data_IF_101770141847
#
_entry.id   IF_101770141847
#
_cell.length_a   1.000
_cell.length_b   1.000
_cell.length_c   1.000
_cell.angle_alpha   90.00
_cell.angle_beta   90.00
_cell.angle_gamma   90.00
#
_symmetry.space_group_name_H-M   'P 1'
#
loop_
_entity.id
_entity.type
_entity.pdbx_description
1 polymer ?
#
# COMPACT_ATOMS: atom_id res chain seq x y z
N UNK A 1 -11.27 -14.04 -15.30
CA UNK A 1 -10.73 -14.12 -14.59
C UNK A 1 -9.34 -12.64 -15.28
N UNK A 2 -9.10 -11.67 -14.63
CA UNK A 2 -8.19 -10.99 -14.84
C UNK A 2 -6.84 -11.89 -14.69
N UNK A 3 -5.45 -11.69 -16.23
CA UNK A 3 -4.46 -12.60 -15.20
C UNK A 3 -3.40 -11.73 -14.62
N UNK A 4 -2.43 -12.11 -13.95
CA UNK A 4 -1.43 -11.51 -13.03
C UNK A 4 -0.39 -10.83 -13.72
N UNK A 5 -0.04 -9.83 -13.72
CA UNK A 5 1.71 -9.39 -14.32
C UNK A 5 2.32 -8.76 -12.90
N UNK A 6 3.51 -8.59 -12.99
CA UNK A 6 4.72 -8.12 -12.12
C UNK A 6 4.34 -6.98 -12.52
N UNK A 7 4.35 -5.67 -11.09
CA UNK A 7 4.80 -4.36 -11.04
C UNK A 7 5.77 -4.53 -10.21
N UNK A 8 7.27 -3.56 -11.03
CA UNK A 8 8.61 -3.29 -10.02
C UNK A 8 8.85 -1.97 -10.44
N UNK A 9 8.93 -1.28 -9.31
CA UNK A 9 9.77 0.05 -9.34
C UNK A 9 10.45 0.38 -7.91
N UNK A 10 11.97 0.83 -8.44
CA UNK A 10 12.38 1.01 -7.41
C UNK A 10 12.55 -0.09 -5.92
N UNK A 11 13.06 -0.91 -6.94
CA UNK A 11 13.39 -2.44 -5.94
C UNK A 11 12.28 -2.65 -4.97
N UNK A 12 11.31 -2.24 -5.33
CA UNK A 12 9.97 -2.70 -4.92
C UNK A 12 9.06 -3.49 -6.10
N UNK A 13 9.23 -5.05 -5.83
CA UNK A 13 8.07 -5.31 -6.56
C UNK A 13 7.04 -6.28 -6.47
N UNK A 14 5.74 -6.47 -7.23
CA UNK A 14 4.47 -7.19 -6.94
C UNK A 14 3.90 -7.33 -7.83
N UNK A 15 2.75 -8.43 -7.64
CA UNK A 15 1.96 -8.87 -8.59
C UNK A 15 0.47 -7.95 -8.73
N UNK A 16 0.10 -8.03 -9.45
CA UNK A 16 -1.13 -7.04 -9.71
C UNK A 16 -1.87 -7.44 -11.17
N UNK A 17 -2.98 -7.52 -11.04
CA UNK A 17 -4.39 -7.15 -12.11
C UNK A 17 -3.67 -7.13 -13.20
N UNK A 18 -3.94 -7.86 -14.82
CA UNK A 18 -3.61 -7.45 -15.67
C UNK A 18 -3.68 -5.79 -16.17
N UNK A 19 -4.94 -5.97 -15.86
CA UNK A 19 -6.04 -4.17 -16.30
C UNK A 19 -5.70 -3.19 -15.12
N UNK A 20 -4.39 -3.34 -14.26
CA UNK A 20 -3.72 -2.02 -13.86
C UNK A 20 -2.53 -1.55 -14.26
N UNK A 21 -2.68 -0.39 -14.91
CA UNK A 21 -2.08 0.21 -15.50
C UNK A 21 -1.26 1.54 -14.62
N UNK A 22 -0.01 1.59 -14.92
CA UNK A 22 0.82 2.54 -14.19
C UNK A 22 0.10 4.23 -14.47
N UNK A 23 -0.69 4.70 -13.49
CA UNK A 23 -1.00 6.27 -13.92
C UNK A 23 -0.31 6.97 -13.18
N UNK A 24 0.92 6.97 -12.00
CA UNK A 24 1.86 7.57 -11.99
C UNK A 24 3.09 7.33 -10.92
N UNK A 25 4.19 7.61 -11.47
CA UNK A 25 5.49 7.14 -10.32
C UNK A 25 6.06 8.95 -9.86
N UNK A 26 6.51 8.69 -8.64
CA UNK A 26 7.18 10.05 -8.44
C UNK A 26 8.27 9.78 -7.15
N UNK A 27 9.54 10.18 -6.88
CA UNK A 27 10.53 10.38 -6.48
C UNK A 27 11.87 9.37 -6.91
N UNK A 28 12.70 8.40 -5.91
CA UNK A 28 13.96 7.91 -6.07
C UNK A 28 13.73 6.41 -4.87
N UNK A 29 15.09 5.72 -5.34
CA UNK A 29 15.07 4.66 -4.34
C UNK A 29 14.47 4.94 -2.90
N UNK A 30 15.01 6.16 -2.26
CA UNK A 30 14.85 6.63 -0.68
C UNK A 30 13.61 6.65 -0.42
N UNK A 31 12.77 7.21 -1.34
CA UNK A 31 11.05 7.70 -0.86
C UNK A 31 10.79 8.26 -2.04
N UNK A 32 9.40 7.77 -2.37
CA UNK A 32 8.42 7.73 -3.40
C UNK A 32 7.36 7.35 -3.14
N UNK A 33 6.81 7.40 -4.33
CA UNK A 33 5.25 6.99 -4.63
C UNK A 33 5.16 6.03 -6.16
N UNK A 34 4.21 5.53 -6.29
CA UNK A 34 3.67 4.72 -7.49
C UNK A 34 2.15 4.77 -7.22
N UNK A 35 1.27 4.82 -8.26
CA UNK A 35 -0.15 4.48 -8.37
C UNK A 35 -0.25 3.85 -9.64
N UNK A 36 -1.45 2.65 -9.90
CA UNK A 36 -1.76 2.47 -10.86
C UNK A 36 -3.38 2.52 -10.82
N UNK A 37 -3.74 2.42 -11.85
CA UNK A 37 -5.41 2.68 -12.45
C UNK A 37 -5.63 1.19 -13.16
N UNK A 38 -7.10 1.03 -13.31
CA UNK A 38 -7.98 0.53 -14.06
C UNK A 38 -8.59 1.69 -14.79
N UNK A 39 -9.48 1.40 -15.79
CA UNK A 39 -9.95 2.10 -16.65
C UNK A 39 -10.78 2.95 -15.93
N UNK A 40 -11.49 2.99 -14.35
CA UNK A 40 -12.25 4.07 -14.16
C UNK A 40 -11.90 4.64 -12.49
N UNK A 41 -11.19 4.24 -12.14
CA UNK A 41 -10.93 4.82 -10.64
C UNK A 41 -9.21 4.30 -10.87
N UNK A 42 -8.50 4.58 -9.70
CA UNK A 42 -7.07 4.30 -8.95
C UNK A 42 -7.34 2.74 -8.12
N UNK A 43 -6.43 2.12 -8.79
CA UNK A 43 -6.79 0.47 -7.75
C UNK A 43 -5.55 0.57 -7.18
N UNK A 44 -4.54 1.07 -7.53
CA UNK A 44 -3.46 0.19 -6.00
C UNK A 44 -2.53 1.95 -5.90
N UNK A 45 -2.02 1.74 -4.74
CA UNK A 45 -0.89 3.16 -3.97
C UNK A 45 -0.04 2.29 -3.27
N UNK A 46 1.05 2.75 -3.63
CA UNK A 46 2.31 2.49 -2.60
C UNK A 46 3.29 3.60 -2.80
N UNK A 47 3.51 3.96 -1.53
CA UNK A 47 4.47 5.27 -0.67
C UNK A 47 5.22 4.63 -0.40
N UNK A 48 6.69 4.99 -0.57
CA UNK A 48 7.53 4.27 0.27
C UNK A 48 8.64 5.41 0.91
N UNK A 49 9.21 5.14 1.91
CA UNK A 49 10.16 6.16 2.75
C UNK A 49 11.39 5.30 3.64
N UNK A 50 12.76 5.99 3.50
CA UNK A 50 13.59 4.92 4.25
C UNK A 50 13.45 5.96 5.91
N UNK A 51 13.75 5.07 6.89
CA UNK A 51 13.53 5.76 8.31
C UNK A 51 15.29 5.71 8.39
N UNK A 52 15.53 7.30 9.72
CA UNK A 52 16.92 6.99 9.87
C UNK A 52 16.58 7.21 11.46
N UNK A 53 17.40 6.49 11.71
CA UNK A 53 17.44 6.07 13.47
C UNK A 53 16.56 4.87 14.03
N UNK A 54 17.19 4.85 15.43
CA UNK A 54 15.92 3.29 16.01
C UNK A 54 14.62 3.86 16.65
N UNK A 55 14.00 2.49 16.21
CA UNK A 55 12.17 2.54 17.13
C UNK A 55 11.22 2.77 15.49
N UNK A 56 11.72 1.73 14.79
CA UNK A 56 10.41 1.44 13.58
C UNK A 56 9.24 1.33 13.91
N UNK A 57 8.75 0.55 15.00
CA UNK A 57 7.32 0.02 15.27
C UNK A 57 6.54 1.74 15.97
N UNK A 58 6.96 2.27 16.63
CA UNK A 58 6.67 3.52 16.90
C UNK A 58 6.53 4.88 15.77
N UNK A 59 8.14 4.49 14.52
CA UNK A 59 7.40 5.54 13.62
C UNK A 59 6.60 5.07 12.18
N UNK A 60 6.26 3.34 12.21
CA UNK A 60 5.30 3.69 11.86
C UNK A 60 4.00 3.86 12.41
N UNK A 61 3.64 3.35 13.35
CA UNK A 61 2.46 3.88 14.29
C UNK A 61 2.06 5.32 13.21
N UNK A 62 3.09 6.02 13.95
CA UNK A 62 3.00 7.61 13.31
C UNK A 62 3.20 7.95 12.37
N UNK A 63 3.04 7.04 11.36
CA UNK A 63 2.94 7.32 9.98
C UNK A 63 1.45 7.31 9.82
N UNK A 64 1.15 6.15 10.09
CA UNK A 64 -0.10 6.11 10.01
C UNK A 64 -1.09 7.06 10.70
N UNK A 65 -1.00 7.25 11.35
CA UNK A 65 -1.57 8.45 12.41
C UNK A 65 -1.77 9.84 11.33
N UNK A 66 -0.35 9.99 11.52
CA UNK A 66 -0.22 10.94 10.16
C UNK A 66 -1.44 10.86 8.74
N UNK A 67 -0.89 10.37 8.79
CA UNK A 67 -2.24 9.75 6.67
C UNK A 67 -3.45 9.83 7.76
N UNK A 68 -4.22 8.93 8.46
CA UNK A 68 -5.30 8.92 8.68
C UNK A 68 -5.76 10.45 8.93
N UNK A 69 -5.34 11.14 9.89
CA UNK A 69 -5.19 12.57 10.33
C UNK A 69 -5.80 13.63 8.98
N UNK A 70 -4.77 13.51 7.79
CA UNK A 70 -5.06 14.31 6.54
C UNK A 70 -5.69 13.93 5.93
N UNK A 71 -6.24 12.81 6.07
CA UNK A 71 -7.85 12.30 5.05
C UNK A 71 -8.76 12.97 5.73
N UNK A 72 -9.06 12.90 7.59
CA UNK A 72 -10.34 13.11 7.86
C UNK A 72 -10.25 14.81 8.01
N UNK A 73 -8.98 15.54 8.04
CA UNK A 73 -9.40 16.53 7.75
C UNK A 73 -9.29 16.89 6.05
N UNK A 74 -9.05 16.20 5.46
CA UNK A 74 -9.62 16.28 3.63
C UNK A 74 -11.17 16.55 3.53
N UNK A 75 -11.45 15.12 3.98
CA UNK A 75 -13.14 14.74 4.90
C UNK A 75 -14.32 16.13 5.24
N UNK A 76 -13.36 16.39 6.25
CA UNK A 76 -14.67 17.05 6.74
C UNK A 76 -14.09 18.69 6.38
N UNK A 77 -12.99 19.41 5.28
CA UNK A 77 -13.21 19.84 4.87
C UNK A 77 -14.28 20.20 3.07
N UNK A 78 -14.75 18.77 3.35
CA UNK A 78 -15.85 18.98 1.79
C UNK A 78 -17.08 18.49 2.12
N UNK A 79 -17.13 18.31 3.87
CA UNK A 79 -18.03 17.76 4.55
C UNK A 79 -18.85 16.24 4.02
N UNK A 80 -17.37 15.27 3.55
CA UNK A 80 -17.59 13.86 3.51
C UNK A 80 -17.53 12.58 4.34
N UNK A 81 -18.18 11.89 4.49
CA UNK A 81 -18.21 11.01 5.16
C UNK A 81 -16.84 10.07 5.25
N UNK A 82 -16.49 9.71 6.55
CA UNK A 82 -15.14 9.31 6.29
C UNK A 82 -15.10 8.25 7.55
N UNK A 83 -14.89 6.95 7.22
CA UNK A 83 -14.43 6.06 8.37
C UNK A 83 -13.43 5.43 8.23
N UNK A 84 -13.05 4.95 9.63
CA UNK A 84 -11.46 4.22 10.31
C UNK A 84 -11.79 2.96 10.80
N UNK A 85 -11.33 1.95 10.13
CA UNK A 85 -11.52 0.23 11.00
C UNK A 85 -9.93 0.01 11.10
N UNK A 86 -9.39 0.54 12.12
CA UNK A 86 -8.02 -0.30 12.20
C UNK A 86 -8.22 -1.58 12.87
N UNK A 87 -6.85 -2.39 12.62
CA UNK A 87 -6.70 -3.67 13.05
C UNK A 87 -7.95 -4.52 12.17
N UNK A 88 -7.90 -3.89 10.97
CA UNK A 88 -9.05 -4.99 9.98
C UNK A 88 -8.56 -5.96 9.81
N UNK A 89 -9.75 -7.31 9.99
CA UNK A 89 -9.34 -8.41 9.75
C UNK A 89 -9.64 -9.12 8.72
N UNK A 90 -9.26 -8.65 7.44
CA UNK A 90 -8.76 -9.44 6.02
C UNK A 90 -7.87 -9.61 5.37
N UNK A 91 -6.28 -9.83 6.23
CA UNK A 91 -5.83 -10.50 5.59
C UNK A 91 -5.87 -12.00 6.01
N UNK A 92 -6.25 -13.01 5.67
CA UNK A 92 -6.21 -14.35 5.95
C UNK A 92 -4.74 -15.42 6.30
N UNK A 93 -3.91 -14.80 5.52
CA UNK A 93 -2.41 -15.40 6.04
C UNK A 93 -1.68 -14.28 6.08
N UNK A 94 -0.85 -14.32 7.25
CA UNK A 94 0.08 -13.92 7.49
C UNK A 94 1.61 -14.31 7.65
N UNK A 95 1.80 -15.19 7.06
CA UNK A 95 3.17 -16.00 7.00
C UNK A 95 3.92 -14.80 6.48
N UNK A 96 3.93 -14.00 5.03
CA UNK A 96 4.96 -12.66 4.75
C UNK A 96 4.81 -12.01 6.14
N UNK A 97 4.09 -11.45 6.57
CA UNK A 97 4.45 -10.42 7.76
C UNK A 97 4.90 -10.94 9.04
N UNK A 98 5.59 -12.67 9.11
CA UNK A 98 6.22 -12.76 10.26
C UNK A 98 7.71 -12.23 10.46
N UNK A 99 7.91 -11.75 11.86
CA UNK A 99 9.12 -10.91 12.01
C UNK A 99 8.96 -9.41 11.94
N UNK A 100 8.20 -8.86 11.17
CA UNK A 100 7.81 -7.49 10.52
C UNK A 100 6.94 -6.72 11.79
N UNK A 101 7.25 -5.42 11.56
CA UNK A 101 6.46 -4.61 11.91
C UNK A 101 5.43 -4.16 11.43
N UNK A 102 3.94 -4.22 11.15
CA UNK A 102 3.56 -4.00 10.13
C UNK A 102 1.75 -3.44 10.72
N UNK A 103 0.99 -2.44 10.60
CA UNK A 103 -0.32 -2.24 10.59
C UNK A 103 -1.34 -2.36 9.66
N UNK A 104 -2.65 -3.18 9.99
CA UNK A 104 -3.48 -3.10 8.76
C UNK A 104 -4.88 -2.11 9.44
N UNK A 105 -5.25 -1.64 8.01
CA UNK A 105 -6.83 -0.73 8.57
C UNK A 105 -7.66 -0.48 7.20
N UNK A 106 -8.47 -0.62 6.81
CA UNK A 106 -9.85 -0.11 5.62
C UNK A 106 -10.10 1.46 6.26
N UNK A 107 -9.96 2.22 5.60
CA UNK A 107 -11.34 3.20 5.20
C UNK A 107 -11.69 3.51 4.49
N UNK A 108 -13.22 4.03 4.58
CA UNK A 108 -14.45 4.20 3.84
C UNK A 108 -13.99 5.76 3.53
N UNK A 109 -14.77 6.41 2.13
CA UNK A 109 -15.12 7.69 2.06
C UNK A 109 -15.49 7.65 0.47
N UNK A 110 -15.40 8.25 -0.47
CA UNK A 110 -16.16 8.24 -1.94
C UNK A 110 -15.23 6.79 -2.26
N UNK A 111 -14.65 5.80 -2.05
CA UNK A 111 -13.82 4.66 -1.99
C UNK A 111 -13.36 4.04 -0.73
N UNK A 112 -13.62 2.91 -1.02
CA UNK A 112 -12.89 1.84 0.42
C UNK A 112 -11.94 2.22 -0.15
N UNK A 113 -10.69 1.69 0.70
CA UNK A 113 -9.26 1.30 0.28
C UNK A 113 -8.59 0.04 2.04
N UNK A 114 -8.50 -0.79 1.24
CA UNK A 114 -7.54 -1.52 1.89
C UNK A 114 -6.10 -1.15 2.35
N UNK A 115 -5.54 -1.42 3.41
CA UNK A 115 -4.23 -0.89 3.24
C UNK A 115 -3.58 -1.78 4.51
N UNK A 116 -1.96 -1.57 3.82
CA UNK A 116 -0.88 -2.45 4.81
C UNK A 116 0.57 -1.13 4.92
N UNK A 117 0.43 -0.79 6.12
CA UNK A 117 1.59 -0.14 6.40
C UNK A 117 2.86 -1.06 7.36
N UNK A 118 3.80 -1.49 6.51
CA UNK A 118 4.80 -2.53 6.68
C UNK A 118 6.45 -1.71 6.68
N UNK A 119 7.11 -2.18 7.41
CA UNK A 119 8.06 -1.73 8.14
C UNK A 119 9.36 -2.46 7.31
N UNK A 120 10.45 -2.64 5.52
CA UNK A 120 11.62 -3.59 5.27
C UNK A 120 12.50 -3.50 6.01
N UNK A 121 13.08 -4.80 5.79
CA UNK A 121 14.18 -5.42 6.35
C UNK A 121 15.28 -4.08 5.58
N UNK A 122 15.19 -3.47 4.62
CA UNK A 122 16.25 -2.73 4.16
C UNK A 122 15.63 -1.21 5.11
N UNK A 123 15.44 -0.80 6.17
CA UNK A 123 15.19 0.07 6.61
C UNK A 123 14.25 0.94 6.23
N UNK A 124 13.44 0.89 5.04
CA UNK A 124 12.04 1.18 4.12
C UNK A 124 11.19 1.34 4.93
N UNK A 125 10.14 1.81 4.71
CA UNK A 125 8.68 1.52 5.25
C UNK A 125 7.43 2.12 3.88
N UNK A 126 6.30 1.20 3.85
CA UNK A 126 6.11 0.99 2.86
C UNK A 126 4.09 1.11 3.00
N UNK A 127 3.99 1.92 2.59
CA UNK A 127 2.55 2.08 3.11
C UNK A 127 1.34 1.75 1.32
N UNK A 128 1.17 0.43 1.42
CA UNK A 128 0.64 0.01 0.20
C UNK A 128 -0.82 0.09 0.31
N UNK A 129 -1.35 0.33 -0.71
CA UNK A 129 -3.03 0.70 -1.21
C UNK A 129 -3.71 0.12 -1.93
N UNK A 130 -4.72 -0.68 -1.56
CA UNK A 130 -5.47 -1.35 -2.54
C UNK A 130 -7.36 -0.22 -2.78
N UNK A 131 -7.67 0.10 -3.58
CA UNK A 131 -9.30 0.68 -3.23
C UNK A 131 -10.27 0.21 -4.24
N UNK A 132 -11.03 0.30 -3.94
CA UNK A 132 -12.52 -0.41 -4.68
C UNK A 132 -13.12 0.47 -4.38
N UNK A 133 -14.17 0.23 -5.11
CA UNK A 133 -16.01 1.58 -5.21
C UNK A 133 -16.50 0.89 -3.88
N UNK A 134 -17.10 1.71 -3.69
CA UNK A 134 -18.24 1.07 -2.03
C UNK A 134 -19.08 -0.06 -2.26
N UNK A 135 -19.53 -0.31 -3.71
CA UNK A 135 -20.49 -1.52 -3.83
C UNK A 135 -18.96 -2.48 -4.17
N UNK A 136 -17.64 -2.45 -4.22
CA UNK A 136 -17.09 -3.77 -4.68
C UNK A 136 -16.43 -4.07 -3.47
N UNK A 137 -16.01 -5.14 -2.93
CA UNK A 137 -15.86 -6.35 -1.85
C UNK A 137 -14.05 -6.87 -2.47
N UNK A 138 -13.11 -6.60 -2.19
CA UNK A 138 -11.99 -7.17 -3.01
C UNK A 138 -11.04 -7.26 -1.84
N UNK A 139 -11.60 -8.24 -0.71
CA UNK A 139 -10.38 -8.54 0.45
C UNK A 139 -9.07 -9.28 -0.10
N UNK A 140 -10.21 -10.31 -0.74
CA UNK A 140 -8.96 -11.42 -1.28
C UNK A 140 -7.97 -10.98 -1.98
N UNK A 141 -8.15 -9.79 -3.20
CA UNK A 141 -7.49 -9.53 -4.29
C UNK A 141 -6.70 -8.36 -3.65
N UNK A 142 -6.78 -7.88 -2.47
CA UNK A 142 -5.98 -7.25 -1.83
C UNK A 142 -4.94 -7.96 -0.84
N UNK A 143 -4.92 -9.13 -0.65
CA UNK A 143 -4.34 -9.57 0.22
C UNK A 143 -3.26 -10.44 -0.38
N UNK A 144 -3.70 -10.77 -1.91
CA UNK A 144 -2.86 -11.36 -3.00
C UNK A 144 -2.00 -10.17 -3.35
N UNK A 145 -1.91 -8.61 -3.87
CA UNK A 145 -1.32 -7.70 -3.38
C UNK A 145 -0.19 -7.71 -2.92
N UNK A 146 -0.88 -7.76 -1.48
CA UNK A 146 0.45 -7.27 -0.39
C UNK A 146 0.55 -8.25 -0.02
N UNK A 147 0.55 -9.69 -0.12
CA UNK A 147 1.44 -10.61 0.35
C UNK A 147 2.57 -11.14 -0.94
N UNK A 148 2.44 -10.53 -2.49
CA UNK A 148 3.52 -10.45 -3.55
C UNK A 148 4.38 -9.64 -3.17
N UNK A 149 4.35 -8.57 -2.33
CA UNK A 149 5.11 -7.73 -2.54
C UNK A 149 6.76 -8.14 -1.59
N UNK A 150 7.30 -7.89 -2.42
CA UNK A 150 8.80 -7.76 -2.52
C UNK A 150 10.26 -7.23 -2.35
N UNK A 151 10.43 -6.75 -1.25
CA UNK A 151 11.80 -5.91 -0.88
C UNK A 151 13.26 -6.23 -1.70
N UNK A 152 13.45 -5.60 -3.24
CA UNK A 152 14.55 -6.05 -4.01
C UNK A 152 15.97 -5.52 -3.31
N UNK A 153 15.79 -4.97 -2.87
CA UNK A 153 17.24 -4.15 -2.22
C UNK A 153 17.99 -4.65 -1.98
N UNK A 154 18.53 -6.08 -1.39
CA UNK A 154 19.13 -6.98 -1.19
C UNK A 154 19.39 -7.68 -2.55
N UNK A 155 18.82 -7.26 -3.24
CA UNK A 155 19.07 -8.44 -4.61
C UNK A 155 19.96 -7.95 -5.50
N UNK A 156 20.97 -8.43 -6.54
CA UNK A 156 22.40 -8.10 -7.33
C UNK A 156 21.60 -7.26 -8.51
N UNK A 157 20.53 -7.51 -8.58
CA UNK A 157 19.66 -6.89 -10.04
C UNK A 157 18.09 -6.00 -9.79
N UNK A 158 17.86 -5.10 -9.83
CA UNK A 158 16.75 -4.80 -9.51
C UNK A 158 15.54 -4.52 -10.62
N UNK A 159 14.64 -5.54 -10.69
CA UNK A 159 13.39 -5.68 -11.82
C UNK A 159 12.94 -4.22 -11.84
N UNK A 160 12.78 -3.86 -13.05
CA UNK A 160 12.17 -2.80 -14.19
C UNK A 160 10.94 -3.55 -14.63
N UNK A 161 9.21 -3.13 -14.24
CA UNK A 161 8.66 -3.45 -15.17
C UNK A 161 7.52 -2.53 -14.61
N UNK A 162 6.59 -2.37 -15.48
CA UNK A 162 5.80 -1.58 -15.66
C UNK A 162 4.23 -2.14 -16.62
#
# INVERSE_FOLDING_TARGET
>A
MSDWVDFAWQGLRMSVPDDWNLGRVDGDFEKGYARLDDAEIVRAEIEWRRLKGRGEALRLTELVDRYLANLEKKAKKVDAPFEVQRRARFLKNKKFLEGREYEVFIWEADFRAYNLALALKSGRVVLLRVLAKLDEFLPEQAEAVFSSLVDQEAEDAHLWSV
#
